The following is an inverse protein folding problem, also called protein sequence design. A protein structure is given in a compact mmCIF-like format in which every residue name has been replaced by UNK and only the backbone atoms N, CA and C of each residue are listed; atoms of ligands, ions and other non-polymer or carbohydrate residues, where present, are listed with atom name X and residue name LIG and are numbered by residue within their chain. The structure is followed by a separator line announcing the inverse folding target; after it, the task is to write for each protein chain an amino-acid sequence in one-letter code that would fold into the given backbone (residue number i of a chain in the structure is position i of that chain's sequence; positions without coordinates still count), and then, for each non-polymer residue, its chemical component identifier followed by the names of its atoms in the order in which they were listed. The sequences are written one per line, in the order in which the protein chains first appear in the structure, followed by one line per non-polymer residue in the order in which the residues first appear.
data_IF_624429393258
#
_entry.id   IF_624429393258
#
_cell.length_a   1.000
_cell.length_b   1.000
_cell.length_c   1.000
_cell.angle_alpha   90.00
_cell.angle_beta   90.00
_cell.angle_gamma   90.00
#
_symmetry.space_group_name_H-M   'P 1'
#
loop_
_entity.id
_entity.type
_entity.pdbx_description
1 polymer ?
#
# COMPACT_ATOMS: atom_id res chain seq x y z
N UNK A 1 -12.74 -8.38 0.63
CA UNK A 1 -13.54 -8.19 1.55
C UNK A 1 -13.00 -8.93 2.62
N UNK A 2 -12.76 -8.01 3.79
CA UNK A 2 -12.21 -9.02 5.32
C UNK A 2 -13.87 -9.21 5.97
N UNK A 3 -13.73 -10.58 6.43
CA UNK A 3 -15.01 -10.68 7.07
C UNK A 3 -14.73 -10.95 8.52
N UNK A 4 -14.19 -10.03 8.61
CA UNK A 4 -13.26 -10.24 10.65
C UNK A 4 -13.59 -8.86 10.97
N UNK A 5 -14.36 -8.67 11.73
CA UNK A 5 -14.70 -7.45 12.39
C UNK A 5 -13.92 -6.67 12.58
N UNK A 6 -12.63 -7.40 13.96
CA UNK A 6 -11.48 -6.94 14.21
C UNK A 6 -10.49 -6.06 13.76
N UNK A 7 -10.57 -6.81 12.16
CA UNK A 7 -9.38 -6.45 11.24
C UNK A 7 -10.54 -4.92 10.60
N UNK A 8 -11.61 -4.90 10.03
CA UNK A 8 -12.10 -4.24 9.46
C UNK A 8 -12.82 -2.87 10.61
N UNK A 9 -12.96 -3.26 11.56
CA UNK A 9 -12.43 -1.83 12.42
C UNK A 9 -11.51 -1.25 12.10
N UNK A 10 -10.18 -2.01 12.01
CA UNK A 10 -9.19 -1.33 12.03
C UNK A 10 -8.62 -0.47 10.71
N UNK A 11 -8.86 -1.72 9.95
CA UNK A 11 -8.86 -0.87 8.07
C UNK A 11 -10.04 0.21 8.33
N UNK A 12 -11.20 0.60 8.45
CA UNK A 12 -11.83 1.67 8.28
C UNK A 12 -11.06 2.74 8.91
N UNK A 13 -10.53 2.98 9.54
CA UNK A 13 -9.61 4.42 9.87
C UNK A 13 -8.31 4.36 9.33
N UNK A 14 -8.38 4.15 7.84
CA UNK A 14 -7.51 4.41 6.56
C UNK A 14 -7.88 4.33 5.70
N UNK A 15 -7.39 5.27 4.69
CA UNK A 15 -7.62 5.52 3.46
C UNK A 15 -6.71 4.22 2.43
N UNK A 16 -7.79 2.87 2.21
CA UNK A 16 -6.97 2.39 1.15
C UNK A 16 -7.16 2.72 -0.31
N UNK A 17 -5.73 2.40 -0.83
CA UNK A 17 -5.48 2.16 -2.09
C UNK A 17 -4.89 1.21 -2.52
N UNK A 18 -5.31 0.99 -3.95
CA UNK A 18 -4.65 -0.48 -4.17
C UNK A 18 -4.16 0.37 -5.54
N UNK A 19 -2.09 -0.31 -5.89
CA UNK A 19 -1.50 -0.34 -6.84
C UNK A 19 -1.66 -1.78 -7.62
N UNK A 20 -2.29 -1.77 -8.86
CA UNK A 20 -2.07 -3.14 -9.27
C UNK A 20 -0.76 -2.93 -10.30
N UNK A 21 0.29 -4.11 -10.04
CA UNK A 21 1.43 -4.13 -11.14
C UNK A 21 1.34 -5.17 -12.39
N UNK A 22 -0.01 -5.51 -12.65
CA UNK A 22 -0.33 -6.28 -13.23
C UNK A 22 -1.23 -5.57 -14.04
N UNK A 23 -1.86 -6.42 -15.22
CA UNK A 23 -3.07 -6.00 -16.71
C UNK A 23 -4.42 -5.86 -15.23
N UNK A 24 -4.77 -4.64 -15.48
CA UNK A 24 -6.15 -4.38 -14.83
C UNK A 24 -7.76 -4.54 -15.47
N UNK A 25 -8.14 -5.42 -15.37
CA UNK A 25 -9.70 -5.25 -15.79
C UNK A 25 -10.13 -4.11 -16.48
N UNK A 26 -10.56 -3.85 -17.60
CA UNK A 26 -10.94 -2.53 -18.10
C UNK A 26 -12.55 -1.95 -17.11
N UNK A 27 -13.15 -2.98 -16.13
CA UNK A 27 -13.94 -2.32 -15.06
C UNK A 27 -13.49 -1.33 -14.11
N UNK A 28 -12.13 -1.71 -13.67
CA UNK A 28 -10.72 -0.81 -12.98
C UNK A 28 -10.55 0.24 -13.80
N UNK A 29 -11.30 0.77 -14.71
CA UNK A 29 -9.92 2.31 -15.53
C UNK A 29 -10.92 3.60 -15.24
N UNK A 30 -10.00 4.22 -15.07
CA UNK A 30 -9.10 4.66 -15.19
C UNK A 30 -8.15 4.30 -14.02
N UNK A 31 -6.93 3.35 -14.14
CA UNK A 31 -6.06 3.63 -13.59
C UNK A 31 -4.47 4.25 -14.20
N UNK A 32 -3.31 3.84 -12.92
CA UNK A 32 -2.27 4.14 -13.79
C UNK A 32 -1.79 2.78 -14.35
N UNK A 33 -0.71 2.91 -15.38
CA UNK A 33 -0.09 1.85 -16.13
C UNK A 33 0.32 0.95 -15.14
N UNK A 34 0.32 -0.19 -15.56
CA UNK A 34 0.75 -1.49 -14.32
C UNK A 34 2.06 -0.89 -14.58
N UNK A 35 2.97 -1.42 -15.13
CA UNK A 35 4.22 -0.73 -15.13
C UNK A 35 5.29 0.28 -14.41
N UNK A 36 4.02 1.21 -14.34
CA UNK A 36 4.59 2.16 -14.10
C UNK A 36 4.63 2.15 -11.88
N UNK A 37 3.60 1.19 -11.73
CA UNK A 37 3.04 0.66 -10.70
C UNK A 37 4.20 -0.04 -10.30
N UNK A 38 4.47 -1.13 -11.19
CA UNK A 38 5.49 -2.30 -10.47
C UNK A 38 6.98 -1.82 -10.36
N UNK A 39 7.57 -0.36 -11.42
CA UNK A 39 8.55 0.08 -11.22
C UNK A 39 8.82 1.26 -9.86
N UNK A 40 7.60 1.41 -9.71
CA UNK A 40 7.84 2.33 -7.92
C UNK A 40 7.79 1.59 -7.13
N UNK A 41 6.84 0.19 -6.77
CA UNK A 41 7.42 -0.58 -5.86
C UNK A 41 8.47 -0.95 -5.72
N UNK A 42 9.34 -1.68 -7.01
CA UNK A 42 10.49 -2.07 -6.84
C UNK A 42 11.77 -1.01 -6.83
N UNK A 43 11.12 0.13 -6.73
CA UNK A 43 12.60 1.08 -6.83
C UNK A 43 12.35 1.33 -5.28
N UNK A 44 11.09 1.96 -4.69
CA UNK A 44 11.08 2.32 -3.01
C UNK A 44 11.16 1.36 -2.20
N UNK A 45 10.50 0.16 -2.77
CA UNK A 45 10.47 -1.17 -1.35
C UNK A 45 11.75 -2.31 -1.74
N UNK A 46 12.36 -1.68 -2.91
CA UNK A 46 13.34 -2.74 -3.05
C UNK A 46 12.80 -4.72 -3.28
N UNK A 47 11.44 -5.09 -3.81
CA UNK A 47 10.85 -6.30 -3.94
C UNK A 47 9.56 -6.34 -4.72
N UNK A 48 9.35 -7.47 -5.00
CA UNK A 48 8.36 -7.34 -6.14
C UNK A 48 7.42 -8.20 -5.40
N UNK A 49 7.58 -8.89 -4.39
CA UNK A 49 6.69 -9.70 -2.94
C UNK A 49 4.66 -9.06 -3.84
N UNK A 50 3.80 -10.26 -3.81
CA UNK A 50 2.22 -9.53 -4.33
C UNK A 50 1.83 -10.64 -3.58
N UNK A 51 0.81 -9.47 -3.08
CA UNK A 51 0.30 -8.58 -2.43
C UNK A 51 1.60 -8.18 -1.94
N UNK A 52 1.73 -6.86 -1.59
CA UNK A 52 2.57 -5.78 -1.00
C UNK A 52 1.56 -4.85 -0.13
N UNK A 53 1.84 -5.12 1.18
CA UNK A 53 0.82 -3.79 2.09
C UNK A 53 1.92 -3.50 2.47
N UNK A 54 1.43 -1.79 2.65
CA UNK A 54 2.07 -0.58 3.11
C UNK A 54 1.08 0.11 3.87
N UNK A 55 1.76 0.77 5.07
CA UNK A 55 1.46 2.26 6.01
C UNK A 55 1.83 3.15 5.57
N UNK A 56 1.02 3.92 4.80
CA UNK A 56 1.88 5.46 4.53
C UNK A 56 1.19 6.24 5.12
N UNK A 57 1.98 7.87 5.28
CA UNK A 57 1.87 8.80 6.42
C UNK A 57 1.61 10.03 5.55
N UNK A 58 1.27 10.74 4.67
CA UNK A 58 0.84 11.30 3.97
C UNK A 58 1.96 12.76 4.57
N UNK A 59 2.97 13.19 3.94
CA UNK A 59 3.94 14.57 4.02
C UNK A 59 3.22 15.53 3.39
N UNK A 60 2.90 15.50 2.09
CA UNK A 60 2.65 16.54 0.95
C UNK A 60 1.38 15.69 -0.48
N UNK A 61 1.71 16.48 -1.58
CA UNK A 61 0.71 15.63 -2.28
C UNK A 61 1.60 14.58 -2.75
N UNK A 62 3.36 14.68 -3.16
CA UNK A 62 4.78 13.68 -3.93
C UNK A 62 4.87 13.41 -2.73
N UNK A 63 4.72 13.13 -1.21
CA UNK A 63 6.02 12.64 -0.64
C UNK A 63 5.11 12.22 0.70
N UNK A 64 5.19 11.15 0.93
CA UNK A 64 4.86 9.83 2.07
C UNK A 64 5.84 9.50 2.87
N UNK A 65 5.28 9.20 4.31
CA UNK A 65 6.43 8.72 5.21
C UNK A 65 5.52 7.04 5.48
N UNK A 66 7.00 6.08 4.85
CA UNK A 66 6.28 4.80 5.37
C UNK A 66 6.42 4.81 6.82
N UNK A 67 5.36 3.81 7.29
CA UNK A 67 4.97 4.02 8.82
C UNK A 67 5.14 2.45 8.71
N UNK A 68 4.89 1.37 8.56
CA UNK A 68 5.52 -0.07 8.28
C UNK A 68 5.18 -0.78 7.16
N UNK A 69 5.93 -1.64 6.54
CA UNK A 69 5.91 -2.56 5.96
C UNK A 69 5.46 -3.93 6.62
N UNK A 70 4.41 -4.67 5.59
CA UNK A 70 4.32 -6.57 5.84
C UNK A 70 4.53 -7.20 5.07
N UNK A 71 5.68 -7.82 5.98
CA UNK A 71 6.98 -8.58 4.75
C UNK A 71 6.42 -10.58 4.18
N UNK A 72 4.71 -10.36 4.53
CA UNK A 72 4.24 -11.41 4.02
C UNK A 72 3.13 -10.95 3.12
N UNK A 73 3.25 -11.80 1.78
CA UNK A 73 2.55 -11.80 1.02
C UNK A 73 1.06 -12.17 1.18
N UNK A 74 0.79 -13.14 1.97
CA UNK A 74 -0.52 -13.87 2.51
C UNK A 74 -0.33 -13.77 3.88
N UNK A 75 -1.77 -12.77 4.28
CA UNK A 75 -1.81 -13.09 5.71
C UNK A 75 -1.82 -14.15 6.58
N UNK A 76 -0.67 -14.93 6.91
CA UNK A 76 -0.63 -16.63 7.65
C UNK A 76 -1.45 -15.83 8.86
N UNK A 77 -0.90 -14.93 9.76
CA UNK A 77 -0.79 -14.68 11.07
C UNK A 77 -1.51 -13.34 11.06
N UNK A 78 -3.31 -13.39 11.56
CA UNK A 78 -3.93 -12.93 11.73
C UNK A 78 -3.68 -11.59 12.44
N UNK A 79 -2.76 -12.26 14.02
CA UNK A 79 -2.05 -10.69 14.54
C UNK A 79 -1.17 -10.21 14.57
N UNK A 80 -0.63 -10.79 14.17
CA UNK A 80 0.51 -10.07 13.48
C UNK A 80 0.26 -8.73 12.40
N UNK A 81 -0.90 -9.39 11.24
CA UNK A 81 -1.27 -8.48 10.93
C UNK A 81 -2.00 -7.52 11.42
N UNK A 82 -3.15 -7.56 12.60
CA UNK A 82 -3.75 -6.70 13.40
C UNK A 82 -2.63 -5.91 14.26
N UNK A 83 -1.34 -6.38 14.39
CA UNK A 83 -0.55 -5.17 14.85
C UNK A 83 0.45 -4.91 13.71
N UNK A 84 0.27 -4.83 12.48
CA UNK A 84 0.57 -4.23 11.73
C UNK A 84 -0.18 -3.03 11.53
N UNK A 85 -1.70 -2.82 11.36
CA UNK A 85 -2.37 -1.99 11.36
C UNK A 85 -2.77 -0.92 12.75
N UNK A 86 -2.20 -1.59 13.60
CA UNK A 86 -2.03 -0.77 14.94
C UNK A 86 -0.93 0.19 14.70
N UNK A 87 -0.12 -0.32 14.62
CA UNK A 87 1.34 0.67 14.54
C UNK A 87 1.03 1.53 13.84
N UNK A 88 0.12 0.89 12.59
CA UNK A 88 0.36 2.22 11.67
C UNK A 88 -0.73 3.51 11.77
N UNK A 89 -1.41 3.22 13.12
CA UNK A 89 -2.16 4.20 13.77
C UNK A 89 -1.59 4.92 15.06
N UNK A 90 -0.25 4.42 15.58
CA UNK A 90 0.57 4.87 16.63
C UNK A 90 1.57 5.34 16.62
N UNK A 91 2.36 4.74 15.54
CA UNK A 91 3.73 4.64 15.43
C UNK A 91 4.86 6.08 14.76
N UNK A 92 5.41 6.35 14.53
CA UNK A 92 6.21 7.59 13.54
C UNK A 92 6.57 6.71 12.77
N UNK A 93 6.47 7.32 11.29
CA UNK A 93 7.07 6.72 10.35
C UNK A 93 8.48 6.59 10.35
N UNK A 94 9.16 5.66 9.57
CA UNK A 94 10.70 5.86 9.72
C UNK A 94 11.50 6.49 8.44
N UNK A 95 10.35 6.25 7.01
CA UNK A 95 11.33 6.85 6.07
C UNK A 95 10.86 7.37 5.05
N UNK A 96 11.29 8.73 4.38
CA UNK A 96 10.27 9.68 3.43
C UNK A 96 10.52 8.61 2.51
N UNK A 97 9.31 8.97 1.73
CA UNK A 97 9.84 8.36 0.16
C UNK A 97 8.59 9.48 -0.58
N UNK A 98 9.66 9.44 -2.02
CA UNK A 98 8.49 10.62 -3.01
C UNK A 98 7.75 9.85 -3.60
N UNK A 99 6.52 10.18 -4.17
CA UNK A 99 5.66 9.40 -4.88
C UNK A 99 5.85 10.23 -6.83
N UNK A 100 5.83 9.53 -7.00
CA UNK A 100 6.38 9.93 -8.69
C UNK A 100 4.75 10.87 -8.90
N UNK A 101 4.72 11.85 -9.97
CA UNK A 101 3.93 12.11 -10.84
C UNK A 101 3.04 10.48 -11.74
N UNK A 102 2.06 10.09 -12.17
CA UNK A 102 1.64 9.34 -12.86
C UNK A 102 1.69 9.85 -14.21
N UNK A 103 1.61 8.69 -14.94
CA UNK A 103 2.42 9.68 -16.55
C UNK A 103 1.38 9.49 -17.02
N UNK A 104 1.87 10.86 -18.35
CA UNK A 104 0.47 11.41 -18.56
C UNK A 104 -0.21 10.44 -19.75
N UNK A 105 -1.44 10.64 -19.49
CA UNK A 105 -2.77 9.65 -20.11
C UNK A 105 -2.27 9.96 -21.77
N UNK A 106 -1.72 8.93 -22.29
CA UNK A 106 -1.92 9.11 -23.98
C UNK A 106 -3.66 9.06 -24.33
#
# INVERSE_FOLDING_TARGET
MFSLPEVQKRLQQYLQVHLYTDVVPPAFQPSTPPEWNRDFQWNVFGDAQLPLYVILDPVSERQARVVRVYNEGKINDLAAFIQFLETGLTAPGVRIIDIPPPPAVR
#
